data_IF_009385931526
#
_entry.id   IF_009385931526
#
_cell.length_a   1.000
_cell.length_b   1.000
_cell.length_c   1.000
_cell.angle_alpha   90.00
_cell.angle_beta   90.00
_cell.angle_gamma   90.00
#
_symmetry.space_group_name_H-M   'P 1'
#
loop_
_entity.id
_entity.type
_entity.pdbx_description
1 polymer ?
#
# COMPACT_ATOMS: atom_id res chain seq x y z
N UNK A 1 -19.08 0.53 19.49
CA UNK A 1 -18.16 0.52 18.94
C UNK A 1 -17.95 -0.49 17.75
N UNK A 2 -19.01 -0.21 16.44
CA UNK A 2 -18.85 -1.02 15.55
C UNK A 2 -17.44 -0.17 14.77
N UNK A 3 -16.63 -1.29 15.21
CA UNK A 3 -15.19 -1.02 13.82
C UNK A 3 -15.34 -2.31 13.31
N UNK A 4 -15.74 -1.52 11.71
CA UNK A 4 -15.81 -2.80 10.79
C UNK A 4 -14.14 -2.93 10.82
N UNK A 5 -13.77 -4.36 10.89
CA UNK A 5 -11.94 -4.49 11.05
C UNK A 5 -11.36 -4.67 9.55
N UNK A 6 -10.23 -4.64 9.78
CA UNK A 6 -9.35 -4.43 8.31
C UNK A 6 -9.63 -5.38 6.96
N UNK A 7 -10.44 -4.78 6.29
CA UNK A 7 -10.99 -5.05 4.93
C UNK A 7 -10.08 -5.30 3.90
N UNK A 8 -9.32 -6.46 3.32
CA UNK A 8 -7.98 -6.30 2.76
C UNK A 8 -8.92 -6.30 1.06
N UNK A 9 -8.10 -5.22 0.74
CA UNK A 9 -8.09 -4.82 -0.64
C UNK A 9 -7.25 -5.76 -1.45
N UNK A 10 -7.40 -5.99 -2.36
CA UNK A 10 -6.82 -6.75 -3.57
C UNK A 10 -5.43 -5.91 -3.47
N UNK A 11 -5.04 -7.05 -3.26
CA UNK A 11 -3.03 -6.24 -3.94
C UNK A 11 -2.47 -6.06 -5.06
N UNK A 12 -2.55 -5.02 -5.40
CA UNK A 12 -2.02 -4.34 -7.05
C UNK A 12 -0.64 -4.47 -6.66
N UNK A 13 -0.39 -5.23 -7.78
CA UNK A 13 0.87 -5.94 -8.43
C UNK A 13 1.44 -4.66 -9.58
N UNK A 14 2.40 -4.19 -9.90
CA UNK A 14 3.15 -3.15 -10.67
C UNK A 14 4.06 -4.20 -11.47
N UNK A 15 4.12 -4.38 -12.48
CA UNK A 15 5.29 -4.98 -12.82
C UNK A 15 6.29 -4.28 -14.25
N UNK A 16 7.36 -4.48 -13.99
CA UNK A 16 7.79 -3.70 -15.00
C UNK A 16 9.10 -4.35 -15.63
N UNK A 17 8.65 -4.64 -16.57
CA UNK A 17 10.37 -5.74 -17.26
C UNK A 17 11.03 -5.21 -17.75
N UNK A 18 12.30 -5.12 -17.88
CA UNK A 18 13.44 -4.51 -18.40
C UNK A 18 14.52 -5.50 -18.89
N UNK A 19 15.09 -5.17 -19.83
CA UNK A 19 16.23 -5.42 -20.55
C UNK A 19 17.23 -5.75 -19.13
N UNK A 20 17.96 -6.71 -18.66
CA UNK A 20 19.35 -6.63 -18.44
C UNK A 20 20.32 -5.86 -18.58
N UNK A 21 20.77 -6.19 -20.16
CA UNK A 21 22.34 -5.14 -20.64
C UNK A 21 21.65 -3.88 -21.18
N UNK A 22 22.18 -3.18 -21.12
CA UNK A 22 22.69 -1.96 -21.46
C UNK A 22 22.58 -1.57 -23.19
N UNK A 23 23.26 -2.50 -23.01
CA UNK A 23 23.54 -2.81 -24.91
C UNK A 23 23.01 -3.76 -25.67
N UNK A 24 22.84 -3.66 -26.96
CA UNK A 24 21.75 -4.30 -27.35
C UNK A 24 22.79 -6.01 -27.73
N UNK A 25 23.91 -6.02 -27.68
CA UNK A 25 24.72 -7.41 -27.75
C UNK A 25 24.71 -7.98 -26.76
N UNK A 26 24.37 -9.44 -27.25
CA UNK A 26 24.63 -11.04 -26.48
C UNK A 26 23.01 -11.70 -26.35
N UNK A 27 23.07 -12.36 -25.03
CA UNK A 27 21.73 -13.09 -24.71
C UNK A 27 20.65 -12.17 -24.94
N UNK A 28 19.52 -12.36 -25.26
CA UNK A 28 18.15 -11.33 -24.36
C UNK A 28 17.85 -11.79 -22.73
N UNK A 29 18.11 -11.15 -22.11
CA UNK A 29 17.64 -11.15 -20.55
C UNK A 29 16.90 -10.01 -20.38
N UNK A 30 15.86 -10.36 -19.36
CA UNK A 30 14.94 -9.81 -19.23
C UNK A 30 14.43 -9.71 -17.86
N UNK A 31 14.30 -8.88 -16.62
CA UNK A 31 13.85 -8.82 -15.02
C UNK A 31 12.98 -8.12 -15.24
N UNK A 32 12.03 -8.64 -14.26
CA UNK A 32 11.02 -8.37 -14.13
C UNK A 32 10.84 -7.87 -12.64
N UNK A 33 10.65 -6.66 -12.40
CA UNK A 33 10.69 -5.79 -11.62
C UNK A 33 9.38 -6.07 -10.60
N UNK A 34 8.66 -6.24 -9.89
CA UNK A 34 7.44 -6.25 -8.93
C UNK A 34 7.39 -5.19 -7.82
N UNK A 35 6.53 -4.25 -8.09
CA UNK A 35 6.08 -3.42 -6.57
C UNK A 35 4.89 -4.42 -6.12
N UNK A 36 4.34 -4.58 -4.90
CA UNK A 36 3.15 -5.10 -4.51
C UNK A 36 3.00 -3.91 -3.94
N UNK A 37 1.60 -3.22 -3.72
CA UNK A 37 1.10 -2.56 -3.18
C UNK A 37 -0.27 -2.88 -2.54
N UNK A 38 -0.35 -3.76 -1.01
CA UNK A 38 -1.25 -3.92 -0.25
C UNK A 38 -2.16 -3.12 0.57
N UNK A 39 -3.37 -2.64 0.25
CA UNK A 39 -4.58 -2.02 0.63
C UNK A 39 -5.19 -2.70 1.70
N UNK A 40 -5.06 -2.04 2.77
CA UNK A 40 -6.36 -2.40 3.97
C UNK A 40 -7.12 -1.24 3.76
N UNK A 41 -8.55 -1.88 4.01
CA UNK A 41 -9.52 -0.39 4.91
C UNK A 41 -10.15 -0.74 5.89
N UNK A 42 -10.25 0.68 7.05
CA UNK A 42 -11.14 0.13 8.07
C UNK A 42 -11.98 1.14 8.38
N UNK A 43 -13.08 1.05 8.43
CA UNK A 43 -14.58 1.65 9.16
C UNK A 43 -14.62 2.04 10.57
N UNK A 44 -14.74 2.96 10.95
CA UNK A 44 -14.35 3.55 12.17
C UNK A 44 -15.82 4.52 12.45
N UNK A 45 -16.78 4.14 13.30
CA UNK A 45 -17.88 5.40 13.59
C UNK A 45 -17.16 6.69 14.36
N UNK A 46 -17.04 7.48 13.50
CA UNK A 46 -16.78 9.00 13.79
C UNK A 46 -17.41 9.80 14.93
N UNK A 47 -15.91 9.71 16.06
CA UNK A 47 -16.24 10.09 17.35
C UNK A 47 -14.88 10.68 17.35
N UNK A 48 -14.89 12.12 17.98
CA UNK A 48 -13.77 13.13 17.83
C UNK A 48 -12.68 12.58 18.88
N UNK A 49 -13.14 11.77 19.83
CA UNK A 49 -11.99 11.45 20.92
C UNK A 49 -11.29 10.20 19.90
N UNK A 50 -11.48 9.41 19.03
CA UNK A 50 -11.22 8.23 18.77
C UNK A 50 -10.48 9.05 17.27
N UNK A 51 -10.72 9.82 17.11
CA UNK A 51 -9.71 10.52 15.23
C UNK A 51 -8.25 11.12 16.45
N UNK A 52 -8.41 12.21 17.22
CA UNK A 52 -6.85 12.30 18.50
C UNK A 52 -6.26 11.21 18.39
N UNK A 53 -7.00 10.16 18.61
CA UNK A 53 -6.18 8.84 19.67
C UNK A 53 -5.47 8.46 18.05
N UNK A 54 -6.07 8.07 17.49
CA UNK A 54 -5.30 7.22 16.10
C UNK A 54 -4.61 8.32 15.18
N UNK A 55 -4.64 10.11 15.37
CA UNK A 55 -3.18 10.77 15.01
C UNK A 55 -1.92 10.59 15.97
N UNK A 56 -2.06 9.85 16.87
CA UNK A 56 -0.70 9.49 18.12
C UNK A 56 -0.03 8.43 17.65
N UNK A 57 -0.63 7.32 16.92
CA UNK A 57 -0.01 6.34 16.48
C UNK A 57 1.34 6.73 16.02
N UNK A 58 2.01 5.77 16.40
CA UNK A 58 3.43 5.64 15.58
C UNK A 58 3.39 5.26 14.68
N UNK A 59 3.07 5.17 13.19
CA UNK A 59 3.15 4.82 12.22
C UNK A 59 4.61 4.80 11.09
N UNK A 60 5.52 3.30 10.97
CA UNK A 60 6.11 2.96 10.02
C UNK A 60 6.36 4.25 8.73
N UNK A 61 6.97 4.76 8.36
CA UNK A 61 7.79 5.38 7.20
C UNK A 61 7.00 4.68 5.62
N UNK A 62 7.24 3.29 6.01
CA UNK A 62 6.85 2.40 4.70
C UNK A 62 5.42 2.07 4.82
N UNK A 63 4.49 2.87 5.73
CA UNK A 63 3.16 2.50 5.41
C UNK A 63 2.87 4.19 5.31
N UNK A 64 1.95 4.82 4.44
CA UNK A 64 0.96 5.68 4.25
C UNK A 64 -0.69 4.89 4.69
N UNK A 65 -0.88 6.21 5.73
CA UNK A 65 -2.33 5.78 6.11
C UNK A 65 -3.11 7.24 5.72
N UNK A 66 -4.16 7.36 5.08
CA UNK A 66 -5.03 8.40 4.86
C UNK A 66 -6.56 8.24 5.35
N UNK A 67 -7.32 9.59 5.54
CA UNK A 67 -8.73 9.29 6.33
C UNK A 67 -9.59 10.15 5.66
N UNK A 68 -10.76 9.66 5.12
CA UNK A 68 -11.50 10.09 4.64
C UNK A 68 -13.26 9.97 5.82
N UNK A 69 -13.64 11.45 5.75
CA UNK A 69 -14.78 11.38 6.64
C UNK A 69 -16.02 11.57 5.26
N UNK A 70 -17.19 10.79 5.36
CA UNK A 70 -17.96 10.37 4.88
C UNK A 70 -19.05 10.61 5.76
#
# INVERSE_FOLDING_TARGET
VQVRGPIPLPTRRLMVTVRRAPSGQGYHTYDHWELRISKRLIDIEASERVLRRLMTIRVPDTVKIELQLV
#
